data_IF_135387723353
#
_entry.id   IF_135387723353
#
_cell.length_a   1.000
_cell.length_b   1.000
_cell.length_c   1.000
_cell.angle_alpha   90.00
_cell.angle_beta   90.00
_cell.angle_gamma   90.00
#
_symmetry.space_group_name_H-M   'P 1'
#
loop_
_entity.id
_entity.type
_entity.pdbx_description
1 polymer ?
#
# COMPACT_ATOMS: atom_id res chain seq x y z
N UNK A 1 3.93 -22.54 -14.03
CA UNK A 1 4.49 -21.66 -14.92
C UNK A 1 4.93 -20.88 -14.64
N UNK A 2 6.84 -21.14 -14.51
CA UNK A 2 7.52 -19.80 -14.34
C UNK A 2 7.35 -18.67 -14.92
N UNK A 3 7.19 -18.10 -13.82
CA UNK A 3 7.22 -16.47 -14.12
C UNK A 3 8.57 -16.06 -14.35
N UNK A 4 8.78 -16.23 -15.23
CA UNK A 4 10.22 -15.29 -15.61
C UNK A 4 10.65 -13.69 -14.57
N UNK A 5 11.90 -13.65 -14.07
CA UNK A 5 12.43 -12.71 -13.47
C UNK A 5 12.14 -11.34 -13.92
N UNK A 6 11.74 -11.01 -15.17
CA UNK A 6 11.02 -9.57 -15.79
C UNK A 6 9.56 -9.20 -15.19
N UNK A 7 8.96 -9.96 -15.11
CA UNK A 7 7.91 -10.36 -14.70
C UNK A 7 7.86 -9.39 -13.71
N UNK A 8 8.57 -9.88 -12.41
CA UNK A 8 8.44 -9.25 -10.95
C UNK A 8 8.93 -8.18 -10.67
N UNK A 9 9.77 -7.47 -12.10
CA UNK A 9 10.44 -5.76 -12.33
C UNK A 9 9.11 -5.04 -13.15
N UNK A 10 8.00 -6.18 -13.67
CA UNK A 10 7.28 -4.98 -14.65
C UNK A 10 6.90 -3.59 -14.13
N UNK A 11 6.46 -3.14 -12.96
CA UNK A 11 5.81 -2.02 -12.22
C UNK A 11 7.33 -0.97 -12.50
N UNK A 12 8.62 -1.66 -11.95
CA UNK A 12 9.61 -0.58 -11.80
C UNK A 12 10.02 -0.15 -13.32
N UNK A 13 10.07 -1.07 -13.91
CA UNK A 13 10.03 -0.80 -15.38
C UNK A 13 9.23 -0.02 -16.21
N UNK A 14 8.31 0.06 -16.00
CA UNK A 14 7.18 0.71 -16.19
C UNK A 14 7.22 2.55 -15.54
N UNK A 15 7.58 1.89 -14.68
CA UNK A 15 7.42 3.55 -14.34
C UNK A 15 8.94 4.10 -14.29
N UNK A 16 9.84 3.58 -14.42
CA UNK A 16 11.20 4.14 -15.66
C UNK A 16 11.11 4.56 -16.86
N UNK A 17 10.49 3.75 -17.24
CA UNK A 17 9.98 4.09 -18.91
C UNK A 17 9.09 5.61 -18.59
N UNK A 18 7.91 5.82 -17.57
CA UNK A 18 7.54 6.84 -17.65
C UNK A 18 7.69 7.74 -17.46
N UNK A 19 8.84 7.69 -16.55
CA UNK A 19 9.83 9.03 -15.70
C UNK A 19 10.75 9.36 -16.57
N UNK A 20 11.36 8.49 -17.90
CA UNK A 20 12.16 9.33 -19.30
C UNK A 20 11.06 9.39 -20.12
N UNK A 21 10.30 9.14 -20.53
CA UNK A 21 9.39 10.04 -21.15
C UNK A 21 9.01 10.95 -20.61
N UNK A 22 8.50 11.53 -19.92
CA UNK A 22 8.16 12.62 -19.37
C UNK A 22 9.23 13.65 -19.00
N UNK A 23 10.36 13.37 -18.98
CA UNK A 23 11.48 14.25 -18.56
C UNK A 23 11.93 14.59 -20.31
N UNK A 24 11.92 13.61 -21.44
CA UNK A 24 12.37 14.28 -22.76
C UNK A 24 11.24 14.85 -23.25
N UNK A 25 10.13 14.75 -22.82
CA UNK A 25 9.22 15.03 -23.54
C UNK A 25 8.72 16.34 -22.87
N UNK A 26 9.17 16.55 -21.70
CA UNK A 26 8.78 18.15 -21.10
C UNK A 26 10.88 18.87 -22.00
N UNK A 27 11.08 18.54 -21.77
CA UNK A 27 12.73 18.84 -22.75
C UNK A 27 12.36 19.26 -24.13
N UNK A 28 11.71 18.60 -24.24
CA UNK A 28 11.32 18.60 -26.11
C UNK A 28 10.27 20.18 -26.58
N UNK A 29 9.15 19.73 -25.34
CA UNK A 29 7.94 20.95 -25.34
C UNK A 29 8.31 22.17 -24.82
N UNK A 30 9.10 22.22 -23.86
CA UNK A 30 10.21 23.53 -23.29
C UNK A 30 10.56 24.36 -24.56
N UNK A 31 11.48 23.48 -25.20
CA UNK A 31 12.12 24.01 -26.34
C UNK A 31 11.54 24.61 -27.36
N UNK A 32 10.45 23.92 -27.51
CA UNK A 32 9.71 24.35 -28.52
C UNK A 32 8.66 25.48 -27.93
N UNK A 33 8.74 25.93 -27.06
CA UNK A 33 8.06 26.53 -25.85
C UNK A 33 8.99 27.87 -26.15
N UNK A 34 10.00 27.98 -26.20
CA UNK A 34 11.39 28.87 -25.17
C UNK A 34 11.10 29.18 -23.94
N UNK A 35 11.07 28.61 -23.37
CA UNK A 35 10.79 28.56 -21.79
C UNK A 35 12.21 28.88 -21.12
N UNK A 36 12.46 29.86 -20.61
CA UNK A 36 13.51 29.92 -19.94
C UNK A 36 13.62 29.00 -18.83
N UNK A 37 15.10 28.36 -18.14
CA UNK A 37 14.95 27.50 -17.20
C UNK A 37 13.94 26.15 -17.08
N UNK A 38 14.62 25.72 -18.50
CA UNK A 38 14.05 23.94 -18.96
C UNK A 38 14.23 22.71 -17.70
N UNK A 39 15.49 23.13 -17.41
CA UNK A 39 15.48 22.31 -16.27
C UNK A 39 14.67 22.13 -15.18
N UNK A 40 14.28 23.40 -14.83
CA UNK A 40 13.32 22.97 -13.54
C UNK A 40 12.32 22.24 -14.17
N UNK A 41 11.56 22.39 -14.92
CA UNK A 41 10.23 21.80 -15.51
C UNK A 41 10.87 20.14 -15.43
N UNK A 42 11.83 19.58 -16.53
CA UNK A 42 12.12 18.57 -16.53
C UNK A 42 12.05 18.16 -14.92
N UNK A 43 12.77 18.34 -14.36
CA UNK A 43 12.78 18.17 -12.95
C UNK A 43 11.72 17.72 -12.20
N UNK A 44 10.76 18.80 -12.68
CA UNK A 44 9.08 19.12 -12.02
C UNK A 44 8.44 17.44 -12.60
N UNK A 45 8.85 17.09 -13.56
CA UNK A 45 7.94 16.22 -14.21
C UNK A 45 8.64 14.66 -14.03
N UNK A 46 9.88 14.44 -13.58
CA UNK A 46 10.54 13.86 -13.14
C UNK A 46 9.88 13.05 -11.50
N UNK A 47 9.95 14.16 -10.46
CA UNK A 47 9.54 13.91 -9.45
C UNK A 47 7.86 13.92 -9.62
N UNK A 48 7.02 14.58 -10.39
CA UNK A 48 5.76 13.89 -10.61
C UNK A 48 5.05 12.89 -11.02
N UNK A 49 6.01 12.73 -11.66
CA UNK A 49 6.19 10.80 -12.31
C UNK A 49 5.96 9.77 -11.13
N UNK A 50 4.72 9.21 -10.86
CA UNK A 50 4.93 8.31 -9.60
C UNK A 50 4.53 6.54 -10.26
N UNK A 51 4.45 5.63 -9.61
CA UNK A 51 4.26 4.28 -9.66
C UNK A 51 1.97 4.40 -10.23
N UNK A 52 1.48 4.96 -9.74
CA UNK A 52 0.53 5.40 -10.15
C UNK A 52 -0.38 6.20 -10.58
N UNK A 53 -1.12 6.49 -11.50
CA UNK A 53 -1.75 7.52 -11.76
C UNK A 53 -2.39 8.56 -10.78
N UNK A 54 -2.96 7.90 -9.59
CA UNK A 54 -3.36 8.39 -8.66
C UNK A 54 -2.33 9.15 -8.00
N UNK A 55 -1.32 8.91 -7.63
CA UNK A 55 -0.09 9.09 -7.15
C UNK A 55 0.47 10.63 -7.79
N UNK A 56 1.16 10.45 -9.12
CA UNK A 56 1.11 11.37 -9.96
C UNK A 56 0.25 12.60 -9.69
N UNK A 57 -1.08 12.46 -9.94
CA UNK A 57 -2.31 13.53 -9.55
C UNK A 57 -2.11 14.02 -7.98
N UNK A 58 -2.19 13.54 -6.99
CA UNK A 58 -2.00 14.62 -6.01
C UNK A 58 -0.77 14.94 -5.49
N UNK A 59 0.60 13.99 -6.21
CA UNK A 59 1.62 14.65 -6.08
C UNK A 59 1.89 16.30 -6.95
N UNK A 60 0.99 16.49 -8.03
CA UNK A 60 1.09 17.21 -8.80
C UNK A 60 0.15 18.44 -8.29
N UNK A 61 -1.05 17.93 -7.75
CA UNK A 61 -1.43 18.88 -6.80
C UNK A 61 -1.29 19.78 -5.57
N UNK A 62 -0.54 18.81 -4.60
CA UNK A 62 0.26 19.09 -3.39
C UNK A 62 1.50 20.27 -3.50
N UNK A 63 2.57 19.62 -5.04
CA UNK A 63 3.27 20.73 -5.47
C UNK A 63 2.79 21.72 -5.71
N UNK A 64 1.94 21.85 -6.54
CA UNK A 64 1.04 23.15 -6.95
C UNK A 64 1.18 24.52 -5.96
N UNK A 65 -0.13 23.76 -5.06
CA UNK A 65 -0.20 24.34 -4.03
C UNK A 65 0.89 24.95 -2.80
N UNK A 66 2.15 24.08 -2.80
CA UNK A 66 3.75 24.37 -2.29
C UNK A 66 4.33 25.36 -3.07
N UNK A 67 3.72 25.05 -4.52
CA UNK A 67 5.09 26.02 -5.63
C UNK A 67 4.12 27.49 -5.37
N UNK A 68 3.05 27.63 -5.71
CA UNK A 68 2.06 29.17 -5.22
C UNK A 68 2.18 29.48 -4.34
N UNK A 69 2.21 29.02 -3.09
CA UNK A 69 2.19 29.70 -2.16
C UNK A 69 3.92 30.49 -1.32
N UNK A 70 4.61 29.13 -2.12
CA UNK A 70 6.35 29.79 -1.73
C UNK A 70 6.36 30.34 -3.03
N UNK A 71 6.17 30.73 -3.96
CA UNK A 71 6.18 31.78 -5.03
C UNK A 71 5.80 33.13 -4.50
N UNK A 72 4.32 33.35 -4.47
CA UNK A 72 3.82 34.18 -4.00
C UNK A 72 4.54 34.81 -2.96
N UNK A 73 4.70 34.12 -1.78
CA UNK A 73 5.15 34.67 -0.34
C UNK A 73 6.61 35.43 -0.41
N UNK A 74 7.69 34.01 -1.11
CA UNK A 74 9.12 35.15 -1.55
C UNK A 74 8.98 35.63 -2.54
N UNK A 75 7.94 36.01 -3.60
CA UNK A 75 8.34 37.16 -4.40
C UNK A 75 7.89 38.42 -3.76
N UNK A 76 6.64 38.11 -3.31
CA UNK A 76 6.68 39.94 -2.18
C UNK A 76 7.62 39.83 -1.38
N UNK A 77 8.05 39.16 -0.28
CA UNK A 77 9.33 39.53 0.61
C UNK A 77 10.18 40.05 -0.03
N UNK A 78 10.50 39.33 -1.21
CA UNK A 78 11.59 39.76 -2.28
C UNK A 78 11.62 41.28 -2.90
N UNK A 79 10.04 41.81 -2.90
CA UNK A 79 10.07 43.03 -3.57
C UNK A 79 10.08 43.99 -2.68
N UNK A 80 9.91 43.80 -1.02
CA UNK A 80 9.93 44.44 -0.07
C UNK A 80 11.54 44.30 0.74
N UNK A 81 11.84 43.64 0.49
CA UNK A 81 13.41 43.82 0.96
C UNK A 81 14.73 44.21 -0.14
N UNK A 82 14.34 45.54 -0.31
CA UNK A 82 15.72 45.92 -1.50
C UNK A 82 16.98 46.14 -1.06
N UNK A 83 17.85 45.32 -1.47
CA UNK A 83 19.37 45.42 -1.16
C UNK A 83 20.11 44.23 -1.82
N UNK A 84 21.17 44.62 -2.89
CA UNK A 84 22.18 43.40 -3.43
C UNK A 84 23.06 42.83 -2.40
N UNK A 85 23.21 43.37 -1.10
CA UNK A 85 24.60 42.88 -0.07
C UNK A 85 24.32 41.41 0.40
N UNK A 86 25.40 40.64 0.42
CA UNK A 86 25.45 39.65 0.95
C UNK A 86 24.91 39.40 2.17
N UNK A 87 25.00 39.96 3.18
CA UNK A 87 23.95 40.23 4.39
C UNK A 87 22.63 40.45 4.29
N UNK A 88 22.50 41.06 3.31
CA UNK A 88 20.50 41.28 3.30
C UNK A 88 20.29 40.17 2.31
N UNK A 89 20.92 39.46 1.40
CA UNK A 89 20.72 38.07 0.72
C UNK A 89 19.81 37.15 2.29
N UNK A 90 21.21 37.32 2.88
CA UNK A 90 20.90 36.22 4.04
C UNK A 90 19.54 36.48 5.25
N UNK A 91 19.50 37.65 5.32
CA UNK A 91 18.21 38.14 6.08
C UNK A 91 17.28 37.71 5.24
N UNK A 92 16.95 37.96 4.24
CA UNK A 92 16.00 37.88 2.92
C UNK A 92 15.55 36.57 2.83
N UNK A 93 16.47 35.71 2.72
CA UNK A 93 16.33 34.39 2.53
C UNK A 93 16.04 33.36 3.97
N UNK A 94 16.55 34.12 5.36
CA UNK A 94 15.87 33.57 6.12
C UNK A 94 14.32 33.79 6.70
N UNK A 95 14.51 35.46 6.56
CA UNK A 95 12.60 35.84 6.30
C UNK A 95 11.85 34.92 5.20
N UNK A 96 12.28 34.63 4.16
CA UNK A 96 11.22 33.79 3.09
C UNK A 96 11.22 32.32 3.15
N UNK A 97 12.32 31.43 4.15
CA UNK A 97 11.64 30.29 4.45
C UNK A 97 11.69 29.87 5.77
N UNK A 98 11.80 30.57 6.49
CA UNK A 98 11.18 30.62 7.97
C UNK A 98 9.64 29.88 7.93
N UNK A 99 9.38 31.11 7.59
CA UNK A 99 7.78 30.65 7.95
C UNK A 99 7.29 29.41 6.51
N UNK A 100 7.84 29.36 5.31
CA UNK A 100 7.66 28.51 4.79
C UNK A 100 7.93 27.43 4.86
N UNK A 101 8.59 26.84 5.90
CA UNK A 101 9.27 25.69 6.38
C UNK A 101 8.75 25.43 7.86
N UNK A 102 7.89 26.19 8.41
CA UNK A 102 7.05 25.90 9.41
C UNK A 102 5.72 25.44 8.75
N UNK A 103 5.33 26.03 7.82
CA UNK A 103 4.31 25.86 6.88
C UNK A 103 4.09 24.28 6.34
N UNK A 104 5.50 23.95 6.14
CA UNK A 104 5.97 22.42 5.50
C UNK A 104 5.77 21.41 6.30
N UNK A 105 6.07 21.94 7.97
CA UNK A 105 6.48 20.97 9.14
C UNK A 105 4.83 20.53 9.02
N UNK A 106 4.00 21.59 8.81
CA UNK A 106 2.92 21.69 9.35
C UNK A 106 1.80 20.82 8.54
N UNK A 107 2.03 21.44 7.58
CA UNK A 107 1.01 20.88 6.41
C UNK A 107 1.65 20.36 5.54
N UNK A 108 1.60 18.80 5.02
CA UNK A 108 2.28 18.09 3.92
C UNK A 108 1.97 18.69 2.58
N UNK A 109 1.09 19.28 2.34
CA UNK A 109 0.56 20.04 0.84
C UNK A 109 1.76 20.97 0.45
N UNK A 110 2.47 21.68 1.49
CA UNK A 110 3.08 22.80 1.50
C UNK A 110 4.87 22.15 1.48
N UNK A 111 5.14 21.17 1.35
CA UNK A 111 6.23 20.52 1.49
C UNK A 111 7.33 21.23 0.23
N UNK A 112 7.31 21.83 -0.47
CA UNK A 112 8.04 22.29 -1.93
C UNK A 112 7.67 23.34 -1.77
N UNK A 113 7.22 24.48 -0.95
CA UNK A 113 7.15 25.37 -0.56
C UNK A 113 8.53 26.74 -0.06
N UNK A 114 9.43 26.10 0.77
CA UNK A 114 10.55 26.67 1.26
C UNK A 114 11.59 26.10 -0.13
N UNK A 115 11.64 24.99 -1.07
CA UNK A 115 12.28 24.95 -2.03
C UNK A 115 12.25 25.98 -3.06
N UNK A 116 10.38 26.35 -3.06
CA UNK A 116 10.12 27.54 -3.99
C UNK A 116 10.89 28.61 -3.64
N UNK A 117 10.73 28.91 -2.27
CA UNK A 117 11.03 30.25 -1.77
C UNK A 117 12.58 30.27 -1.73
N UNK A 118 13.38 29.53 -1.88
CA UNK A 118 14.80 29.38 -2.14
C UNK A 118 15.35 29.78 -4.02
N UNK A 119 14.46 28.96 -4.40
CA UNK A 119 14.32 29.61 -5.64
C UNK A 119 14.01 30.56 -5.60
N UNK A 120 13.15 31.54 -5.92
CA UNK A 120 12.41 32.82 -6.36
C UNK A 120 13.45 33.90 -5.65
N UNK A 121 14.16 33.54 -4.21
CA UNK A 121 14.66 34.33 -3.86
C UNK A 121 16.61 34.39 -4.09
N UNK A 122 16.90 33.35 -4.91
CA UNK A 122 18.39 33.37 -5.54
C UNK A 122 18.26 33.47 -6.74
N UNK A 123 17.14 33.17 -7.89
CA UNK A 123 17.26 33.18 -9.16
C UNK A 123 17.57 34.37 -9.60
N UNK A 124 16.94 35.31 -8.94
CA UNK A 124 17.33 37.06 -9.41
C UNK A 124 19.03 37.15 -9.22
N UNK A 125 19.86 36.87 -8.42
CA UNK A 125 21.30 36.61 -8.79
C UNK A 125 22.07 36.08 -9.58
N UNK A 126 21.89 34.96 -9.88
CA UNK A 126 22.07 33.91 -11.36
C UNK A 126 21.34 34.72 -12.95
N UNK A 127 20.20 35.17 -12.90
CA UNK A 127 19.67 35.80 -14.30
C UNK A 127 19.42 37.13 -14.22
N UNK A 128 19.46 37.74 -13.14
CA UNK A 128 19.54 39.33 -13.31
C UNK A 128 17.53 39.20 -13.52
N UNK A 129 16.64 38.64 -13.39
CA UNK A 129 15.70 38.67 -13.40
C UNK A 129 15.28 39.55 -12.45
N UNK A 130 13.75 39.86 -11.96
CA UNK A 130 12.71 40.38 -10.52
C UNK A 130 12.72 39.34 -10.21
N UNK A 131 12.25 39.31 -8.85
CA UNK A 131 12.38 38.06 -7.59
C UNK A 131 10.31 37.83 -8.44
N UNK A 132 9.77 38.64 -8.80
CA UNK A 132 8.28 38.69 -9.72
C UNK A 132 8.71 37.54 -10.86
N UNK A 133 9.10 37.90 -11.47
CA UNK A 133 9.80 37.13 -12.65
C UNK A 133 9.89 35.99 -12.83
N UNK A 134 11.00 35.88 -11.64
CA UNK A 134 11.38 34.04 -11.34
C UNK A 134 10.28 33.69 -10.70
N UNK A 135 9.02 34.01 -9.85
CA UNK A 135 8.37 33.67 -9.10
C UNK A 135 6.89 33.55 -10.67
N UNK A 136 6.75 34.23 -11.19
CA UNK A 136 6.04 33.65 -12.37
C UNK A 136 6.70 32.57 -13.02
N UNK A 137 7.97 32.28 -13.87
CA UNK A 137 8.42 31.48 -14.15
C UNK A 137 8.52 30.08 -13.45
N UNK A 138 8.65 30.15 -12.72
CA UNK A 138 8.66 29.18 -11.60
C UNK A 138 6.93 28.09 -11.74
N UNK A 139 6.09 29.08 -11.63
CA UNK A 139 4.82 28.34 -11.78
C UNK A 139 4.92 27.50 -12.83
N UNK A 140 5.07 28.85 -14.00
CA UNK A 140 4.90 28.08 -15.75
C UNK A 140 5.50 26.70 -15.74
N UNK A 141 6.91 26.37 -15.23
CA UNK A 141 7.76 25.35 -14.92
C UNK A 141 6.94 24.25 -14.53
N UNK A 142 6.46 24.70 -13.10
CA UNK A 142 5.96 23.68 -12.28
C UNK A 142 4.32 23.18 -13.25
N UNK A 143 3.88 24.24 -14.22
CA UNK A 143 2.61 23.96 -14.89
C UNK A 143 3.17 23.02 -15.95
N UNK A 144 4.18 23.12 -16.62
CA UNK A 144 4.12 22.40 -17.60
C UNK A 144 5.23 21.27 -17.43
N UNK A 145 6.10 21.10 -16.53
CA UNK A 145 6.19 19.54 -15.75
C UNK A 145 5.25 18.71 -14.96
N UNK A 146 4.65 19.38 -14.32
CA UNK A 146 3.36 18.75 -13.60
C UNK A 146 2.03 18.40 -14.80
N UNK A 147 1.54 19.15 -16.10
CA UNK A 147 1.29 18.48 -17.23
C UNK A 147 1.59 17.41 -17.46
N UNK A 148 2.81 17.21 -17.99
CA UNK A 148 3.55 16.93 -19.15
C UNK A 148 4.00 15.09 -18.46
N UNK A 149 3.76 15.43 -17.07
CA UNK A 149 3.74 14.12 -15.99
C UNK A 149 2.30 13.54 -15.56
N UNK A 150 1.36 14.09 -15.60
CA UNK A 150 0.06 13.35 -15.78
C UNK A 150 -0.56 13.11 -17.01
N UNK A 151 -0.08 13.51 -17.88
CA UNK A 151 -0.70 13.44 -19.62
C UNK A 151 -0.05 11.75 -19.56
N UNK A 152 1.94 12.13 -19.19
CA UNK A 152 2.56 10.76 -19.39
C UNK A 152 1.89 9.80 -19.00
N UNK A 153 1.81 9.69 -17.53
CA UNK A 153 1.41 8.59 -16.09
C UNK A 153 0.08 8.37 -16.79
N UNK A 154 -1.05 8.96 -17.55
CA UNK A 154 -2.32 8.57 -17.87
C UNK A 154 -1.96 7.83 -19.12
N UNK A 155 -1.22 8.05 -20.13
CA UNK A 155 -1.21 7.73 -21.85
C UNK A 155 -0.36 6.40 -21.85
N UNK A 156 1.37 6.88 -20.61
CA UNK A 156 1.98 5.53 -20.98
C UNK A 156 2.00 4.62 -19.89
N UNK A 157 1.69 2.99 -20.08
CA UNK A 157 1.50 1.90 -18.94
C UNK A 157 0.79 2.21 -17.96
N UNK A 158 -0.75 3.10 -17.57
CA UNK A 158 -1.37 3.39 -16.88
C UNK A 158 -1.03 2.40 -15.71
N UNK A 159 -0.34 2.51 -14.71
CA UNK A 159 -0.84 1.83 -13.65
C UNK A 159 -1.61 2.25 -12.43
N UNK A 160 -2.79 1.77 -12.58
CA UNK A 160 -4.39 1.82 -11.91
C UNK A 160 -3.40 1.60 -10.08
N UNK A 161 -4.07 2.25 -9.40
CA UNK A 161 -3.89 2.05 -8.02
C UNK A 161 -4.65 0.92 -7.55
N UNK A 162 -5.79 0.28 -8.23
CA UNK A 162 -6.55 -0.56 -7.89
C UNK A 162 -6.44 -1.42 -8.44
N UNK A 163 -5.59 -1.77 -9.66
CA UNK A 163 -5.14 -3.04 -10.13
C UNK A 163 -3.33 -3.27 -8.97
N UNK A 164 -2.98 -2.59 -8.48
CA UNK A 164 -1.97 -2.80 -7.52
C UNK A 164 -2.31 -3.01 -6.34
N UNK A 165 -3.52 -2.58 -5.87
CA UNK A 165 -3.91 -3.08 -4.49
C UNK A 165 -4.63 -4.19 -4.74
N UNK A 166 -5.01 -4.66 -5.63
CA UNK A 166 -5.95 -6.23 -6.17
C UNK A 166 -4.49 -7.44 -5.75
N UNK A 167 -3.08 -6.52 -6.44
CA UNK A 167 -2.36 -7.60 -6.84
C UNK A 167 -1.37 -7.62 -5.14
N UNK A 168 -1.48 -6.58 -4.52
CA UNK A 168 -0.89 -6.27 -2.96
C UNK A 168 -1.78 -7.80 -2.15
N UNK A 169 -3.22 -7.46 -2.73
CA UNK A 169 -4.44 -8.47 -1.81
C UNK A 169 -4.02 -9.50 -2.15
N UNK A 170 -3.70 -9.90 -3.42
CA UNK A 170 -3.70 -11.65 -3.82
C UNK A 170 -2.20 -12.15 -3.47
N UNK A 171 -0.99 -10.61 -3.00
CA UNK A 171 0.17 -11.30 -2.37
C UNK A 171 -0.11 -11.73 -0.75
N UNK A 172 -0.99 -10.87 0.24
CA UNK A 172 -1.14 -10.91 1.15
C UNK A 172 -1.87 -12.43 1.72
N UNK A 173 -2.86 -12.76 0.62
CA UNK A 173 -3.58 -13.92 0.71
C UNK A 173 -2.54 -15.40 0.48
N UNK A 174 -1.02 -15.23 -0.87
CA UNK A 174 -0.24 -16.11 -0.65
C UNK A 174 0.43 -15.89 0.48
N UNK A 175 0.74 -14.49 1.19
CA UNK A 175 1.94 -15.10 2.39
C UNK A 175 0.86 -15.76 3.62
N UNK A 176 -0.61 -15.82 3.60
CA UNK A 176 -0.90 -16.41 5.03
C UNK A 176 -1.09 -17.20 4.32
N UNK A 177 -1.45 -18.25 3.74
CA UNK A 177 -1.42 -19.73 2.41
C UNK A 177 0.12 -20.39 3.05
N UNK A 178 1.40 -19.58 3.05
CA UNK A 178 2.36 -20.09 3.05
C UNK A 178 2.50 -20.31 4.75
N UNK A 179 2.11 -19.13 5.56
CA UNK A 179 1.75 -19.15 7.23
C UNK A 179 1.08 -20.47 7.76
N UNK A 180 0.29 -20.59 7.05
CA UNK A 180 -1.06 -21.49 7.77
C UNK A 180 -0.12 -22.83 8.20
N UNK A 181 0.72 -23.41 6.98
CA UNK A 181 0.34 -25.12 7.62
C UNK A 181 2.05 -24.73 8.69
N UNK A 182 2.81 -23.99 9.02
CA UNK A 182 3.62 -23.57 9.61
C UNK A 182 2.92 -22.95 10.94
N UNK A 183 2.11 -22.32 11.10
CA UNK A 183 1.77 -22.27 12.26
C UNK A 183 0.89 -23.39 13.06
N UNK A 184 0.32 -24.07 12.13
CA UNK A 184 -0.49 -25.48 12.53
C UNK A 184 0.48 -26.36 12.83
N UNK A 185 1.92 -26.52 12.41
CA UNK A 185 2.64 -27.67 12.89
C UNK A 185 3.03 -27.07 14.40
N UNK A 186 2.77 -26.12 15.32
CA UNK A 186 2.61 -25.68 16.28
C UNK A 186 1.78 -26.39 17.19
N UNK A 187 0.82 -26.97 16.67
CA UNK A 187 0.05 -28.13 17.25
C UNK A 187 0.38 -29.20 17.68
N UNK A 188 1.44 -29.96 16.64
CA UNK A 188 2.48 -31.10 16.91
C UNK A 188 3.04 -30.57 17.46
N UNK A 189 3.85 -29.88 17.39
CA UNK A 189 5.44 -29.83 18.33
C UNK A 189 5.72 -28.40 18.75
N UNK A 190 6.52 -27.96 19.60
CA UNK A 190 7.12 -26.65 20.37
C UNK A 190 7.56 -25.51 18.80
N UNK A 191 7.34 -24.62 18.56
CA UNK A 191 7.56 -24.03 17.51
C UNK A 191 8.22 -22.35 18.49
N UNK A 192 9.56 -22.06 17.60
CA UNK A 192 10.04 -21.17 18.06
C UNK A 192 9.56 -19.87 18.03
N UNK A 193 9.00 -19.24 18.82
CA UNK A 193 8.60 -18.08 19.23
C UNK A 193 8.64 -16.63 18.19
N UNK A 194 10.01 -16.81 17.72
CA UNK A 194 10.72 -15.80 16.43
C UNK A 194 9.77 -16.23 15.26
N UNK A 195 10.09 -17.27 15.08
CA UNK A 195 9.38 -18.10 13.93
C UNK A 195 8.49 -17.91 13.66
N UNK A 196 7.79 -17.77 14.42
CA UNK A 196 5.77 -17.09 14.59
C UNK A 196 6.05 -15.61 14.57
N UNK A 197 6.91 -14.76 15.19
CA UNK A 197 6.54 -13.50 15.20
C UNK A 197 7.16 -12.44 14.02
N UNK A 198 8.18 -13.41 12.71
CA UNK A 198 8.60 -13.01 11.94
C UNK A 198 7.72 -14.02 10.53
N UNK A 199 6.86 -14.80 10.78
CA UNK A 199 5.42 -14.97 10.05
C UNK A 199 4.83 -13.63 9.96
N UNK A 200 4.15 -13.53 11.42
CA UNK A 200 3.17 -12.71 11.83
C UNK A 200 4.01 -10.91 10.88
N UNK A 201 5.11 -10.55 11.34
CA UNK A 201 5.30 -9.68 10.39
C UNK A 201 5.42 -9.32 9.32
N UNK A 202 5.83 -10.43 8.37
CA UNK A 202 5.47 -10.66 6.85
C UNK A 202 3.98 -10.41 6.36
N UNK A 203 3.05 -11.00 7.24
CA UNK A 203 1.28 -10.54 7.00
C UNK A 203 1.04 -9.20 7.19
N UNK A 204 1.98 -8.40 8.31
CA UNK A 204 1.46 -7.19 8.91
C UNK A 204 2.06 -6.59 7.73
N UNK A 205 3.37 -6.48 7.10
CA UNK A 205 4.24 -5.60 5.93
C UNK A 205 3.13 -5.97 4.75
N UNK A 206 2.93 -6.99 4.24
CA UNK A 206 1.72 -6.95 3.02
C UNK A 206 0.36 -6.57 3.34
N UNK A 207 -0.49 -6.57 4.56
CA UNK A 207 -0.84 -5.39 4.72
C UNK A 207 -1.10 -4.27 4.46
N UNK A 208 0.04 -3.82 5.53
CA UNK A 208 0.71 -2.19 4.62
C UNK A 208 0.66 -1.74 3.91
N UNK A 209 1.55 -2.49 3.35
CA UNK A 209 1.54 -2.26 1.45
C UNK A 209 -0.01 -2.44 0.91
N UNK A 210 -0.95 -3.12 1.16
CA UNK A 210 -2.15 -2.74 0.56
C UNK A 210 -3.02 -2.02 1.36
N UNK A 211 -3.18 -1.51 2.24
CA UNK A 211 -3.71 -0.47 3.03
C UNK A 211 -3.36 0.41 1.98
N UNK A 212 -2.28 0.94 2.17
CA UNK A 212 -1.35 2.36 1.64
C UNK A 212 -1.95 2.48 -0.07
N UNK A 213 -1.94 0.99 -0.71
CA UNK A 213 -2.76 0.87 -1.99
C UNK A 213 -4.34 1.36 -2.26
N UNK A 214 -4.86 0.77 -1.54
CA UNK A 214 -6.39 1.02 -1.17
C UNK A 214 -6.76 2.01 -1.21
N UNK A 215 -5.66 3.16 -0.24
CA UNK A 215 -5.58 4.80 -0.19
C UNK A 215 -5.53 5.11 -1.34
N UNK A 216 -4.54 5.07 -2.42
CA UNK A 216 -4.07 5.69 -3.41
C UNK A 216 -5.31 5.18 -4.50
N UNK A 217 -5.61 3.92 -4.26
CA UNK A 217 -7.22 3.66 -5.24
C UNK A 217 -8.13 5.10 -5.34
N UNK A 218 -8.38 4.86 -3.73
CA UNK A 218 -9.60 5.64 -2.97
C UNK A 218 -9.76 7.31 -3.94
N UNK A 219 -8.10 7.65 -3.89
CA UNK A 219 -8.25 8.86 -4.43
C UNK A 219 -7.94 9.32 -5.99
N UNK A 220 -7.49 8.07 -6.63
CA UNK A 220 -8.00 7.96 -8.23
C UNK A 220 -9.65 7.70 -8.14
N UNK A 221 -9.98 7.23 -7.55
CA UNK A 221 -11.59 6.84 -7.86
C UNK A 221 -12.71 8.43 -7.59
N UNK A 222 -12.31 9.24 -6.66
CA UNK A 222 -12.54 10.86 -6.35
C UNK A 222 -12.03 11.45 -7.22
N UNK A 223 -10.91 11.39 -8.12
CA UNK A 223 -10.19 12.40 -9.02
C UNK A 223 -10.75 12.22 -10.36
N UNK A 224 -10.67 11.05 -10.68
CA UNK A 224 -11.44 10.51 -11.95
C UNK A 224 -12.94 10.36 -12.30
N UNK A 225 -14.20 10.21 -10.77
CA UNK A 225 -15.29 10.02 -10.43
C UNK A 225 -15.63 8.80 -11.39
N UNK A 226 -14.54 7.75 -10.94
CA UNK A 226 -15.00 6.08 -11.88
C UNK A 226 -16.04 5.80 -11.30
N UNK A 227 -16.76 4.37 -11.32
CA UNK A 227 -17.81 4.03 -11.27
C UNK A 227 -17.74 2.81 -10.62
N UNK A 228 -16.33 2.23 -10.16
CA UNK A 228 -15.80 1.50 -10.15
C UNK A 228 -16.14 0.97 -8.35
N UNK A 229 -16.45 -0.46 -8.52
CA UNK A 229 -16.47 -1.16 -6.81
C UNK A 229 -15.51 -0.67 -5.71
N UNK A 230 -15.91 -0.01 -4.62
CA UNK A 230 -15.35 0.36 -3.19
C UNK A 230 -14.54 -1.10 -3.05
N UNK A 231 -13.22 -0.78 -2.86
CA UNK A 231 -12.36 -2.12 -2.60
C UNK A 231 -12.32 -2.07 -1.52
N UNK A 232 -12.59 -0.80 -0.07
CA UNK A 232 -12.87 -0.88 1.52
C UNK A 232 -13.44 -2.01 1.97
N UNK A 233 -14.80 -2.81 1.13
CA UNK A 233 -15.38 -4.31 1.79
C UNK A 233 -14.01 -5.20 1.57
N UNK A 234 -13.20 -5.83 0.66
CA UNK A 234 -12.47 -6.53 0.48
C UNK A 234 -11.40 -6.30 1.27
N UNK A 235 -10.87 -4.53 1.71
CA UNK A 235 -9.98 -4.46 2.74
C UNK A 235 -10.25 -4.74 3.83
N UNK A 236 -11.29 -4.86 4.32
CA UNK A 236 -11.76 -5.12 6.28
C UNK A 236 -11.66 -7.02 5.90
N UNK A 237 -12.27 -7.39 5.19
CA UNK A 237 -12.01 -8.75 5.10
C UNK A 237 -10.59 -9.47 5.44
N UNK A 238 -10.33 -8.87 4.23
CA UNK A 238 -8.26 -8.95 4.37
C UNK A 238 -8.36 -8.49 5.89
N UNK A 239 -8.32 -7.56 7.05
CA UNK A 239 -8.04 -7.65 7.76
C UNK A 239 -8.13 -8.51 9.11
N UNK A 240 -9.66 -9.14 8.73
CA UNK A 240 -10.26 -9.33 9.45
C UNK A 240 -9.41 -11.21 9.71
N UNK A 241 -8.97 -11.50 8.46
CA UNK A 241 -8.40 -12.96 7.73
C UNK A 241 -7.03 -12.95 8.86
N UNK A 242 -6.23 -11.55 8.83
CA UNK A 242 -5.19 -10.97 9.55
C UNK A 242 -4.86 -11.48 10.54
N UNK A 243 -6.61 -10.98 10.93
CA UNK A 243 -6.63 -11.25 12.72
C UNK A 243 -6.62 -12.39 13.04
N UNK A 244 -7.29 -13.14 12.24
CA UNK A 244 -7.60 -14.17 12.81
C UNK A 244 -6.23 -15.23 12.89
N UNK A 245 -5.87 -15.05 11.57
CA UNK A 245 -4.22 -15.72 11.72
C UNK A 245 -2.99 -15.68 12.98
N UNK A 246 -3.31 -14.42 13.41
CA UNK A 246 -2.96 -14.04 14.88
C UNK A 246 -3.03 -14.85 16.09
N UNK A 247 -4.93 -14.78 15.50
CA UNK A 247 -5.62 -15.51 16.82
C UNK A 247 -4.73 -17.06 17.03
N UNK A 248 -4.92 -17.68 15.46
CA UNK A 248 -4.38 -19.18 16.16
C UNK A 248 -3.05 -19.48 15.49
N UNK A 249 -2.06 -18.41 15.46
CA UNK A 249 -0.55 -18.28 15.94
C UNK A 249 -0.46 -18.38 17.25
N UNK A 250 -1.05 -17.20 17.75
CA UNK A 250 -1.34 -17.05 19.66
C UNK A 250 -1.95 -19.05 20.01
N UNK A 251 -2.59 -19.54 19.70
CA UNK A 251 -3.06 -20.71 20.18
C UNK A 251 -2.16 -21.68 20.00
N UNK A 252 -1.22 -21.57 18.54
CA UNK A 252 -0.09 -22.71 18.05
C UNK A 252 1.02 -22.52 18.92
N UNK A 253 1.04 -21.85 20.01
CA UNK A 253 2.28 -21.64 20.56
C UNK A 253 2.34 -22.74 21.33
N UNK A 254 1.04 -23.02 21.93
CA UNK A 254 1.23 -24.41 22.92
C UNK A 254 0.42 -25.80 22.30
N UNK A 255 1.74 -26.46 22.21
CA UNK A 255 0.75 -27.97 21.68
C UNK A 255 0.16 -28.57 22.00
N UNK A 256 -0.66 -29.26 21.43
CA UNK A 256 -1.98 -30.52 21.89
C UNK A 256 -2.12 -31.14 23.16
N UNK A 257 -2.68 -31.14 24.12
CA UNK A 257 -2.56 -31.93 25.08
C UNK A 257 -2.06 -33.54 24.50
N UNK A 258 -1.77 -34.39 24.80
CA UNK A 258 -1.03 -35.79 24.25
C UNK A 258 -2.28 -36.80 24.29
N UNK A 259 -3.32 -36.24 25.01
CA UNK A 259 -4.33 -37.63 24.60
C UNK A 259 -5.32 -36.49 23.66
N UNK A 260 -5.07 -35.76 22.70
CA UNK A 260 -6.08 -35.13 22.14
C UNK A 260 -5.30 -35.16 20.71
N UNK A 261 -3.83 -35.30 20.40
CA UNK A 261 -2.59 -35.68 19.64
C UNK A 261 -3.17 -36.13 18.17
N UNK A 262 -3.55 -37.27 18.78
CA UNK A 262 -3.75 -38.59 17.84
C UNK A 262 -4.60 -38.87 16.79
N UNK A 263 -5.99 -37.44 17.61
CA UNK A 263 -7.71 -37.41 17.00
C UNK A 263 -7.06 -36.31 16.38
N UNK A 264 -6.19 -35.17 16.85
CA UNK A 264 -6.62 -33.74 16.10
C UNK A 264 -5.64 -33.52 15.30
N UNK A 265 -4.16 -33.93 15.23
CA UNK A 265 -3.30 -33.55 14.37
C UNK A 265 -3.68 -33.10 12.89
N UNK A 266 -3.74 -34.66 12.32
CA UNK A 266 -4.24 -34.88 10.90
C UNK A 266 -5.40 -34.04 10.65
N UNK A 267 -6.60 -33.89 11.22
CA UNK A 267 -7.72 -33.13 10.73
C UNK A 267 -6.90 -31.83 11.08
N UNK A 268 -6.30 -31.08 11.68
CA UNK A 268 -5.67 -29.77 11.74
C UNK A 268 -4.62 -29.16 10.44
N UNK A 269 -3.79 -30.41 10.30
CA UNK A 269 -2.76 -30.14 8.98
C UNK A 269 -3.77 -30.38 7.67
N UNK A 270 -4.71 -31.07 7.47
CA UNK A 270 -5.65 -31.29 6.52
C UNK A 270 -6.52 -29.93 6.53
N UNK A 271 -6.77 -29.37 7.29
CA UNK A 271 -7.41 -27.70 7.36
C UNK A 271 -6.36 -26.78 6.80
N UNK A 272 -5.43 -26.87 7.29
CA UNK A 272 -4.05 -26.20 7.06
C UNK A 272 -3.75 -25.76 5.76
N UNK A 273 -3.49 -27.05 5.04
CA UNK A 273 -3.44 -27.34 3.59
C UNK A 273 -4.42 -26.94 2.95
N UNK A 274 -5.74 -27.55 3.33
CA UNK A 274 -6.97 -26.78 2.12
C UNK A 274 -7.07 -25.28 2.14
N UNK A 275 -6.93 -24.73 3.63
CA UNK A 275 -7.32 -23.44 3.86
C UNK A 275 -6.31 -22.24 2.74
N UNK A 276 -4.77 -23.22 2.65
CA UNK A 276 -3.57 -22.38 2.47
C UNK A 276 -4.41 -22.40 0.57
N UNK A 277 -4.92 -23.51 0.15
CA UNK A 277 -5.09 -24.19 -1.30
C UNK A 277 -5.90 -23.00 -1.75
N UNK A 278 -7.29 -22.63 -0.85
CA UNK A 278 -8.22 -22.08 -0.91
C UNK A 278 -7.90 -20.65 -0.87
N UNK A 279 -6.65 -20.08 0.10
CA UNK A 279 -6.46 -18.54 0.02
C UNK A 279 -5.85 -18.35 -1.13
N UNK A 280 -4.79 -19.61 -1.66
CA UNK A 280 -4.06 -18.76 -2.96
C UNK A 280 -5.44 -18.96 -4.68
N UNK A 281 -6.18 -19.83 -4.29
CA UNK A 281 -7.19 -19.85 -5.35
C UNK A 281 -8.08 -18.39 -5.37
N UNK A 282 -8.44 -17.59 -4.10
CA UNK A 282 -8.88 -16.36 -3.49
C UNK A 282 -8.07 -15.53 -4.15
N UNK A 283 -6.63 -15.59 -4.08
CA UNK A 283 -5.79 -14.67 -5.01
C UNK A 283 -5.79 -14.97 -6.26
N UNK A 284 -5.69 -15.80 -6.69
CA UNK A 284 -5.94 -15.58 -8.07
C UNK A 284 -7.16 -15.53 -8.64
N UNK A 285 -8.34 -15.36 -8.48
CA UNK A 285 -9.59 -15.22 -8.64
C UNK A 285 -9.71 -13.76 -8.49
N UNK A 286 -8.79 -13.09 -7.04
CA UNK A 286 -8.89 -11.63 -6.69
C UNK A 286 -8.26 -11.02 -8.34
N UNK A 287 -7.05 -11.38 -8.85
CA UNK A 287 -6.17 -10.96 -10.02
C UNK A 287 -7.20 -11.20 -10.78
N UNK A 288 -7.81 -11.69 -11.39
CA UNK A 288 -8.36 -12.69 -12.67
C UNK A 288 -9.96 -12.21 -12.63
N UNK A 289 -10.03 -11.37 -11.76
CA UNK A 289 -11.69 -10.86 -11.86
C UNK A 289 -12.87 -11.63 -11.94
N UNK A 290 -12.52 -13.03 -11.31
CA UNK A 290 -13.70 -14.12 -11.36
C UNK A 290 -13.69 -14.56 -9.95
N UNK A 291 -15.25 -15.35 -9.77
CA UNK A 291 -15.25 -16.07 -8.50
C UNK A 291 -14.53 -16.83 -7.87
N UNK A 292 -13.79 -17.05 -6.71
CA UNK A 292 -13.23 -18.07 -6.33
C UNK A 292 -14.29 -19.33 -6.59
N UNK A 293 -13.25 -20.64 -6.30
CA UNK A 293 -14.33 -22.26 -6.62
C UNK A 293 -13.78 -22.18 -5.06
N UNK A 294 -15.16 -22.21 -4.46
CA UNK A 294 -14.96 -23.48 -2.96
C UNK A 294 -14.29 -24.59 -2.75
N UNK A 295 -13.50 -24.82 -1.76
CA UNK A 295 -12.95 -25.85 -1.94
C UNK A 295 -14.06 -26.69 -0.60
N UNK A 296 -14.43 -27.88 -1.54
CA UNK A 296 -15.35 -28.86 -0.88
C UNK A 296 -14.59 -29.86 0.41
N UNK A 297 -13.43 -29.93 -0.01
CA UNK A 297 -12.54 -30.59 0.69
C UNK A 297 -12.14 -30.02 2.06
N UNK A 298 -12.19 -28.26 2.34
CA UNK A 298 -11.50 -27.67 3.24
C UNK A 298 -13.03 -27.78 3.86
N UNK A 299 -14.47 -27.47 3.58
CA UNK A 299 -15.38 -27.54 4.57
C UNK A 299 -15.65 -29.25 4.88
N UNK A 300 -15.61 -30.18 4.15
CA UNK A 300 -14.98 -31.57 4.84
C UNK A 300 -14.38 -31.58 5.87
N UNK A 301 -13.49 -31.20 5.75
CA UNK A 301 -12.28 -31.22 6.84
C UNK A 301 -12.79 -30.43 8.03
N UNK A 302 -13.45 -29.16 8.29
CA UNK A 302 -14.35 -28.34 9.49
C UNK A 302 -15.22 -29.42 10.16
N UNK A 303 -16.00 -29.73 8.97
CA UNK A 303 -16.53 -30.58 9.71
C UNK A 303 -16.10 -32.03 10.53
N UNK A 304 -15.23 -32.76 9.56
CA UNK A 304 -14.99 -33.66 10.34
C UNK A 304 -13.82 -33.28 11.93
N UNK A 305 -13.07 -31.91 11.94
CA UNK A 305 -12.71 -31.50 13.29
C UNK A 305 -14.14 -31.31 14.45
N UNK A 306 -15.10 -30.75 13.62
CA UNK A 306 -15.86 -30.15 14.53
C UNK A 306 -17.00 -31.65 15.37
N UNK A 307 -17.24 -32.94 14.32
CA UNK A 307 -17.69 -33.97 14.75
C UNK A 307 -16.70 -34.78 16.05
N UNK A 308 -15.16 -35.04 15.51
CA UNK A 308 -14.20 -34.84 16.26
C UNK A 308 -13.98 -34.35 17.39
N UNK A 309 -14.60 -33.26 17.69
CA UNK A 309 -14.58 -32.07 18.66
C UNK A 309 -15.55 -32.53 19.77
N UNK A 310 -16.80 -32.93 19.16
CA UNK A 310 -18.07 -33.29 19.46
C UNK A 310 -18.19 -35.03 20.39
N UNK A 311 -17.13 -35.84 19.75
CA UNK A 311 -17.21 -36.90 19.95
C UNK A 311 -16.43 -37.24 21.11
N UNK A 312 -14.88 -36.39 21.55
CA UNK A 312 -14.38 -36.33 22.46
C UNK A 312 -15.04 -35.33 23.61
N UNK A 313 -15.91 -35.11 23.73
CA UNK A 313 -16.88 -34.19 24.88
C UNK A 313 -17.91 -35.60 24.99
N UNK A 314 -18.45 -36.06 24.53
CA UNK A 314 -19.11 -37.21 24.71
C UNK A 314 -18.43 -38.41 25.58
N UNK A 315 -17.68 -38.45 25.02
CA UNK A 315 -16.61 -39.57 25.58
C UNK A 315 -16.15 -39.17 27.06
N UNK A 316 -16.27 -37.65 27.37
CA UNK A 316 -15.95 -37.43 28.96
C UNK A 316 -14.19 -36.93 28.53
N UNK A 317 -13.34 -36.74 27.77
CA UNK A 317 -11.87 -37.15 27.11
C UNK A 317 -11.95 -34.94 27.52
N UNK A 318 -12.39 -34.58 26.90
CA UNK A 318 -12.43 -33.13 27.45
C UNK A 318 -12.76 -32.62 28.92
N UNK A 319 -13.40 -33.28 29.94
CA UNK A 319 -13.66 -33.63 31.32
C UNK A 319 -12.83 -33.87 31.98
N UNK A 320 -11.85 -34.50 30.97
CA UNK A 320 -10.37 -35.01 31.78
C UNK A 320 -9.03 -34.44 32.19
N UNK A 321 -9.38 -32.93 31.41
CA UNK A 321 -8.02 -32.53 30.66
C UNK A 321 -8.21 -31.28 31.95
N UNK A 322 -7.07 -30.56 32.64
CA UNK A 322 -6.89 -29.53 33.18
C UNK A 322 -7.68 -28.34 32.91
N UNK A 323 -8.20 -27.25 33.27
CA UNK A 323 -8.95 -25.97 32.87
C UNK A 323 -7.97 -25.63 31.46
N UNK A 324 -7.30 -25.42 31.77
CA UNK A 324 -5.53 -24.81 30.71
C UNK A 324 -5.78 -25.45 29.38
N UNK A 325 -6.14 -26.41 29.57
CA UNK A 325 -5.81 -27.33 28.15
C UNK A 325 -7.51 -27.28 27.76
N UNK A 326 -8.33 -27.13 28.44
CA UNK A 326 -9.74 -27.31 28.10
C UNK A 326 -9.84 -25.81 27.18
N UNK A 327 -9.46 -24.52 28.39
CA UNK A 327 -8.88 -23.30 27.47
C UNK A 327 -8.55 -22.81 26.06
N UNK A 328 -7.69 -23.32 25.94
CA UNK A 328 -6.71 -24.17 24.71
C UNK A 328 -7.63 -24.59 23.35
N UNK A 329 -8.17 -25.38 23.85
CA UNK A 329 -9.02 -26.34 22.62
C UNK A 329 -10.38 -25.39 22.42
N UNK A 330 -11.28 -25.07 23.07
CA UNK A 330 -12.19 -24.06 23.04
C UNK A 330 -11.33 -22.66 22.28
N UNK A 331 -10.68 -22.17 22.58
CA UNK A 331 -9.58 -20.87 22.06
C UNK A 331 -9.74 -21.08 20.60
N UNK A 332 -9.00 -22.73 20.37
CA UNK A 332 -8.61 -23.08 18.89
C UNK A 332 -9.40 -23.20 18.10
N UNK A 333 -11.16 -23.86 18.51
CA UNK A 333 -12.35 -24.27 17.83
C UNK A 333 -12.50 -22.88 17.78
N UNK A 334 -12.82 -21.87 18.75
CA UNK A 334 -13.61 -20.65 18.09
C UNK A 334 -12.74 -19.90 16.99
N UNK A 335 -11.17 -20.05 16.95
CA UNK A 335 -10.48 -19.44 16.20
C UNK A 335 -10.66 -19.64 14.79
N UNK A 336 -10.56 -21.12 14.92
CA UNK A 336 -11.42 -21.63 13.58
C UNK A 336 -12.19 -22.25 12.80
N UNK A 337 -13.33 -21.52 13.53
CA UNK A 337 -14.88 -21.33 13.30
C UNK A 337 -15.25 -19.66 12.72
N UNK A 338 -14.38 -18.73 13.33
CA UNK A 338 -14.38 -17.06 13.05
C UNK A 338 -13.30 -17.34 11.59
N UNK A 339 -12.11 -18.14 11.73
CA UNK A 339 -11.52 -18.30 10.32
C UNK A 339 -12.17 -18.33 8.90
N UNK A 340 -13.03 -19.42 9.09
CA UNK A 340 -14.33 -20.40 7.77
C UNK A 340 -15.07 -19.01 7.76
N UNK A 341 -15.68 -18.52 8.62
CA UNK A 341 -16.43 -17.87 8.39
C UNK A 341 -16.19 -15.90 7.38
N UNK A 342 -14.77 -15.72 7.99
CA UNK A 342 -13.88 -14.59 7.27
C UNK A 342 -13.67 -15.25 5.87
N UNK A 343 -13.03 -16.47 5.79
CA UNK A 343 -12.69 -16.79 4.56
C UNK A 343 -13.82 -16.87 3.84
N UNK A 344 -14.92 -17.47 3.66
CA UNK A 344 -16.36 -17.42 3.29
C UNK A 344 -17.05 -15.38 2.82
N UNK A 345 -16.66 -15.38 3.70
CA UNK A 345 -17.00 -13.63 3.44
C UNK A 345 -16.12 -13.13 2.33
N UNK A 346 -14.76 -13.17 2.73
CA UNK A 346 -13.53 -12.68 1.64
C UNK A 346 -14.25 -13.56 0.11
N UNK A 347 -14.31 -14.92 -0.06
CA UNK A 347 -14.74 -15.17 -1.04
C UNK A 347 -16.12 -15.08 -1.70
N UNK A 348 -16.81 -14.70 -0.46
CA UNK A 348 -17.63 -13.88 -1.65
C UNK A 348 -18.08 -12.28 -1.56
N UNK A 349 -16.93 -11.48 -1.28
CA UNK A 349 -16.68 -10.12 -1.72
C UNK A 349 -15.87 -10.16 -3.12
N UNK A 350 -14.94 -11.45 -3.09
CA UNK A 350 -14.31 -11.11 -4.80
C UNK A 350 -15.27 -11.70 -5.69
N UNK A 351 -15.93 -12.41 -5.24
CA UNK A 351 -17.31 -13.14 -5.94
C UNK A 351 -18.85 -11.78 -6.58
N UNK A 352 -18.44 -11.36 -5.44
CA UNK A 352 -19.41 -9.83 -5.74
C UNK A 352 -18.57 -8.86 -6.81
N UNK A 353 -17.94 -8.47 -6.56
CA UNK A 353 -16.91 -8.18 -7.59
C UNK A 353 -16.71 -8.22 -8.68
N UNK A 354 -16.28 -9.48 -9.09
CA UNK A 354 -16.25 -10.24 -10.55
C UNK A 354 -17.41 -10.09 -11.35
N UNK A 355 -18.87 -9.95 -10.68
CA UNK A 355 -20.38 -9.50 -11.59
C UNK A 355 -19.61 -7.96 -11.99
#
# INVERSE_FOLDING_TARGET
MEIGPLSRYRAQLALGARITIAAVATLGIGHLLGTPMILWAVLTAVILTQMSVGRSVKATIDYSFGTLGGAIYAGLVSNYVAGANEPTLLLLLAIAIAPLALLSALTPRFSVAPATGVIVVLAPTLTHATAFHSAYDRVLEVALGGGVALVVSHLVFPARARILALEAGAEMLAFMAEALPRLFSGFAQPQDPEAIRDLQRGVGDAFARLDKMEQEARHERIVFLEAEPDLAPLLRALLRMRHDLVMIGRAAVTPLPERLRPRLETLLATIADEAAAQLLESGAALTGARAPVPSKTLDAAFDAYSREISALREEGILRSLPVEQVEHVFALGFALEQWRGDLDDLDRRIAERAR
#
